data_IF_716905405793
#
_entry.id   IF_716905405793
#
_cell.length_a   1.000
_cell.length_b   1.000
_cell.length_c   1.000
_cell.angle_alpha   90.00
_cell.angle_beta   90.00
_cell.angle_gamma   90.00
#
_symmetry.space_group_name_H-M   'P 1'
#
loop_
_entity.id
_entity.type
_entity.pdbx_description
1 polymer ?
#
# COMPACT_ATOMS: atom_id res chain seq x y z
N UNK A 1 9.24 -17.16 -27.73
CA UNK A 1 8.32 -16.72 -26.67
C UNK A 1 8.40 -15.03 -26.30
N UNK A 2 7.58 -14.31 -25.84
CA UNK A 2 7.54 -12.80 -25.73
C UNK A 2 8.53 -12.16 -24.53
N UNK A 3 9.27 -12.04 -24.53
CA UNK A 3 10.15 -11.80 -23.39
C UNK A 3 8.80 -10.80 -22.62
N UNK A 4 8.55 -9.56 -22.92
CA UNK A 4 7.53 -9.18 -21.99
C UNK A 4 7.01 -9.70 -20.85
N UNK A 5 6.30 -10.67 -21.92
CA UNK A 5 5.08 -11.49 -20.90
C UNK A 5 5.32 -12.45 -20.16
N UNK A 6 6.71 -13.07 -20.13
CA UNK A 6 7.24 -13.76 -19.57
C UNK A 6 7.71 -13.04 -18.04
N UNK A 7 8.58 -12.09 -18.68
CA UNK A 7 9.01 -10.77 -17.23
C UNK A 7 7.73 -10.26 -16.54
N UNK A 8 6.34 -10.03 -17.19
CA UNK A 8 5.44 -9.38 -16.56
C UNK A 8 5.01 -10.80 -16.16
N UNK A 9 4.62 -11.92 -16.21
CA UNK A 9 3.80 -13.34 -15.71
C UNK A 9 4.76 -13.77 -14.39
N UNK A 10 6.20 -13.49 -14.48
CA UNK A 10 6.90 -14.06 -13.68
C UNK A 10 6.95 -12.71 -12.24
N UNK A 11 7.09 -11.66 -12.97
CA UNK A 11 6.69 -10.32 -11.61
C UNK A 11 5.11 -10.98 -10.65
N UNK A 12 4.16 -10.98 -11.89
CA UNK A 12 2.90 -11.38 -11.39
C UNK A 12 2.83 -12.48 -10.17
N UNK A 13 3.73 -13.79 -10.70
CA UNK A 13 3.84 -14.59 -9.83
C UNK A 13 4.67 -14.64 -8.97
N UNK A 14 5.63 -13.53 -8.85
CA UNK A 14 6.29 -13.08 -7.45
C UNK A 14 5.32 -12.45 -6.83
N UNK A 15 4.13 -11.54 -7.22
CA UNK A 15 3.63 -10.56 -6.19
C UNK A 15 2.63 -11.48 -5.27
N UNK A 16 2.17 -12.77 -6.01
CA UNK A 16 1.35 -13.85 -5.82
C UNK A 16 2.04 -14.63 -4.35
N UNK A 17 3.10 -14.84 -5.32
CA UNK A 17 3.92 -15.95 -3.93
C UNK A 17 4.61 -15.21 -2.78
N UNK A 18 4.79 -14.14 -2.79
CA UNK A 18 5.39 -13.17 -1.77
C UNK A 18 3.96 -12.86 -0.74
N UNK A 19 2.60 -12.17 -1.19
CA UNK A 19 1.69 -11.88 -0.71
C UNK A 19 1.02 -13.39 0.07
N UNK A 20 1.29 -15.19 -0.48
CA UNK A 20 0.84 -16.06 0.35
C UNK A 20 2.16 -16.11 1.19
N UNK A 21 3.18 -16.08 1.10
CA UNK A 21 4.02 -17.00 1.45
C UNK A 21 4.30 -15.83 2.78
N UNK A 22 4.28 -14.33 2.86
CA UNK A 22 4.78 -13.51 3.92
C UNK A 22 3.62 -12.61 4.22
N UNK A 23 2.55 -13.08 4.47
CA UNK A 23 1.00 -12.61 4.81
C UNK A 23 1.26 -11.46 6.05
N UNK A 24 1.98 -11.37 6.87
CA UNK A 24 2.32 -10.11 7.73
C UNK A 24 2.67 -9.45 7.40
N UNK A 25 3.46 -9.53 6.27
CA UNK A 25 4.93 -8.39 5.93
C UNK A 25 3.75 -7.74 4.79
N UNK A 26 2.78 -8.30 3.93
CA UNK A 26 1.93 -7.82 3.40
C UNK A 26 0.91 -6.77 4.09
N UNK A 27 0.17 -7.09 5.14
CA UNK A 27 -0.64 -6.63 5.84
C UNK A 27 0.12 -5.54 6.45
N UNK A 28 1.50 -5.47 7.04
CA UNK A 28 1.91 -3.97 7.30
C UNK A 28 2.36 -3.16 6.81
N UNK A 29 2.38 -3.67 4.97
CA UNK A 29 2.15 -2.59 4.05
C UNK A 29 1.01 -1.98 4.15
N UNK A 30 0.29 -3.01 3.93
CA UNK A 30 -1.19 -2.00 3.73
C UNK A 30 -1.97 -1.67 5.03
N UNK A 31 -1.48 -1.66 6.25
CA UNK A 31 -1.59 -1.12 7.52
C UNK A 31 -0.98 0.14 7.65
N UNK A 32 0.19 0.15 6.97
CA UNK A 32 1.26 1.61 6.78
C UNK A 32 0.70 2.56 6.19
N UNK A 33 0.10 1.65 5.01
CA UNK A 33 -0.54 2.93 4.49
C UNK A 33 -1.78 3.60 4.80
N UNK A 34 -2.61 2.80 5.13
CA UNK A 34 -4.12 3.23 5.95
C UNK A 34 -3.72 4.21 7.22
N UNK A 35 -2.75 3.91 7.99
CA UNK A 35 -2.07 4.38 8.79
C UNK A 35 -1.78 6.31 8.39
N UNK A 36 -1.10 5.86 7.51
CA UNK A 36 -0.91 7.51 6.36
C UNK A 36 -1.52 8.00 6.12
N UNK A 37 -2.86 7.45 5.64
CA UNK A 37 -3.76 8.11 4.67
C UNK A 37 -4.60 8.85 5.80
N UNK A 38 -4.72 7.76 7.31
CA UNK A 38 -5.40 8.34 8.95
C UNK A 38 -4.74 9.90 8.97
N UNK A 39 -3.46 9.75 9.26
CA UNK A 39 -2.50 10.87 10.01
C UNK A 39 -2.49 12.14 8.66
N UNK A 40 -2.66 11.90 7.12
CA UNK A 40 -2.85 12.71 6.82
C UNK A 40 -4.54 13.62 6.88
N UNK A 41 -5.39 12.59 6.93
CA UNK A 41 -7.24 13.06 7.00
C UNK A 41 -6.65 13.73 8.71
N UNK A 42 -6.38 13.20 9.48
CA UNK A 42 -6.17 14.45 10.82
C UNK A 42 -5.49 15.75 11.12
N UNK A 43 -4.93 15.69 10.14
CA UNK A 43 -3.69 16.87 9.97
C UNK A 43 -4.87 17.51 9.02
N UNK A 44 -5.50 17.39 7.96
CA UNK A 44 -6.22 18.31 7.44
C UNK A 44 -7.76 18.55 8.32
N UNK A 45 -7.86 17.98 9.00
CA UNK A 45 -9.26 18.10 10.12
C UNK A 45 -8.58 19.22 10.59
N UNK A 46 -7.19 19.25 11.31
CA UNK A 46 -6.97 20.05 12.35
C UNK A 46 -6.34 21.42 11.80
N UNK A 47 -6.15 21.47 10.41
CA UNK A 47 -5.62 22.49 10.14
C UNK A 47 -7.50 23.47 9.58
N UNK A 48 -8.28 22.77 9.41
CA UNK A 48 -9.91 23.13 9.13
C UNK A 48 -10.39 23.68 10.42
N UNK A 49 -10.02 23.28 11.68
CA UNK A 49 -10.45 23.92 13.14
C UNK A 49 -9.96 24.75 13.48
N UNK A 50 -8.68 24.95 13.20
CA UNK A 50 -7.63 25.96 13.37
C UNK A 50 -8.15 27.29 12.36
N UNK A 51 -8.51 27.16 11.09
CA UNK A 51 -9.04 27.90 10.38
C UNK A 51 -10.08 28.93 10.58
N UNK A 52 -11.34 27.84 11.67
CA UNK A 52 -12.20 28.37 12.06
C UNK A 52 -12.94 28.89 13.23
N UNK A 53 -11.40 28.69 13.98
CA UNK A 53 -11.36 29.46 15.37
C UNK A 53 -10.93 30.39 15.53
#
# INVERSE_FOLDING_TARGET
MNMKKILTWAGVAFLLFFLFSAPDQASNVVNGILASLRGAAEAVITFMQNLFQ
#
